data_IF_578653242218
#
_entry.id   IF_578653242218
#
_cell.length_a   1.000
_cell.length_b   1.000
_cell.length_c   1.000
_cell.angle_alpha   90.00
_cell.angle_beta   90.00
_cell.angle_gamma   90.00
#
_symmetry.space_group_name_H-M   'P 1'
#
loop_
_entity.id
_entity.type
_entity.pdbx_description
1 polymer ?
#
# COMPACT_ATOMS: atom_id res chain seq x y z
N UNK A 1 -34.30 17.63 72.61
CA UNK A 1 -34.30 18.05 71.57
C UNK A 1 -33.31 17.01 70.90
N UNK A 2 -33.43 16.25 69.72
CA UNK A 2 -32.47 15.41 69.57
C UNK A 2 -32.42 15.62 67.88
N UNK A 3 -30.85 15.82 67.40
CA UNK A 3 -30.68 16.61 66.36
C UNK A 3 -30.32 15.16 65.85
N UNK A 4 -31.05 14.91 64.21
CA UNK A 4 -30.79 13.93 64.02
C UNK A 4 -29.86 14.45 62.17
N UNK A 5 -28.53 13.65 62.63
CA UNK A 5 -27.61 14.43 61.24
C UNK A 5 -28.04 13.06 60.02
N UNK A 6 -28.20 13.04 58.98
CA UNK A 6 -28.78 12.04 58.25
C UNK A 6 -27.33 12.59 56.94
N UNK A 7 -26.54 11.62 57.49
CA UNK A 7 -25.22 11.53 56.20
C UNK A 7 -25.82 10.79 54.95
N UNK A 8 -25.82 12.18 54.01
CA UNK A 8 -25.75 11.66 52.49
C UNK A 8 -24.36 10.77 51.77
N UNK A 9 -24.48 9.86 51.77
CA UNK A 9 -23.47 8.99 50.73
C UNK A 9 -23.83 9.51 49.49
N UNK A 10 -22.43 10.14 49.35
CA UNK A 10 -22.65 10.30 47.72
C UNK A 10 -22.04 8.95 46.99
N UNK A 11 -22.40 8.27 46.19
CA UNK A 11 -22.11 7.27 45.81
C UNK A 11 -21.27 7.65 44.20
N UNK A 12 -20.47 7.73 44.17
CA UNK A 12 -19.70 8.55 43.01
C UNK A 12 -19.41 6.82 42.31
N UNK A 13 -20.45 6.70 41.23
CA UNK A 13 -20.61 5.35 40.13
C UNK A 13 -18.86 6.03 39.64
N UNK A 14 -17.93 5.16 39.20
CA UNK A 14 -16.78 5.47 38.48
C UNK A 14 -17.42 4.75 37.37
N UNK A 15 -17.70 5.47 36.42
CA UNK A 15 -17.56 5.03 34.83
C UNK A 15 -16.31 4.51 34.58
N UNK A 16 -15.97 3.52 34.84
CA UNK A 16 -14.55 3.10 34.32
C UNK A 16 -14.62 2.35 33.10
N UNK A 17 -14.19 3.58 32.08
CA UNK A 17 -14.35 3.11 30.85
C UNK A 17 -13.09 1.87 30.48
N UNK A 18 -13.59 0.96 30.16
CA UNK A 18 -12.91 -0.29 29.88
C UNK A 18 -12.14 0.07 28.73
N UNK A 19 -10.76 0.27 28.97
CA UNK A 19 -9.99 0.35 27.86
C UNK A 19 -9.98 -1.28 26.54
N UNK A 20 -10.49 -0.32 25.51
CA UNK A 20 -10.32 -1.48 24.50
C UNK A 20 -9.13 -2.12 24.38
N UNK A 21 -8.86 -3.21 24.52
CA UNK A 21 -7.95 -4.27 24.05
C UNK A 21 -7.43 -3.92 22.46
N UNK A 22 -6.13 -3.78 22.18
CA UNK A 22 -5.62 -3.33 21.43
C UNK A 22 -5.65 -4.10 19.73
N UNK A 23 -6.10 -3.78 18.73
CA UNK A 23 -6.32 -5.01 17.75
C UNK A 23 -4.41 -5.04 17.28
N UNK A 24 -4.52 -6.19 17.33
CA UNK A 24 -3.00 -7.11 16.95
C UNK A 24 -3.26 -7.05 15.45
N UNK A 25 -1.86 -5.99 14.74
CA UNK A 25 -1.94 -6.29 13.01
C UNK A 25 -0.62 -6.87 12.89
N UNK A 26 -0.68 -8.05 12.31
CA UNK A 26 0.83 -8.52 11.84
C UNK A 26 0.90 -7.77 10.21
N UNK A 27 2.43 -7.57 10.72
CA UNK A 27 3.43 -7.30 9.01
C UNK A 27 4.59 -8.29 9.09
N UNK A 28 4.84 -8.64 7.65
CA UNK A 28 5.99 -8.93 7.35
C UNK A 28 7.01 -8.04 7.15
N UNK A 29 8.04 -7.68 7.23
CA UNK A 29 9.36 -7.03 7.13
C UNK A 29 9.62 -6.95 5.80
N UNK A 30 9.88 -8.24 5.18
CA UNK A 30 10.49 -8.30 3.89
C UNK A 30 9.53 -7.82 3.35
N UNK A 31 7.60 -7.83 2.93
CA UNK A 31 7.32 -7.85 2.36
C UNK A 31 6.62 -8.60 1.12
N UNK A 32 7.48 -9.90 1.64
CA UNK A 32 7.79 -10.96 0.15
C UNK A 32 5.87 -11.29 -0.20
N UNK A 33 5.54 -11.12 -1.60
CA UNK A 33 6.59 -11.17 -2.85
C UNK A 33 6.45 -10.57 -3.28
N UNK A 34 6.80 -8.90 -2.57
CA UNK A 34 6.87 -7.97 -3.41
C UNK A 34 8.49 -7.77 -3.90
N UNK A 35 8.68 -7.06 -5.10
CA UNK A 35 9.80 -6.61 -5.45
C UNK A 35 10.04 -5.14 -5.23
N UNK A 36 10.67 -4.92 -3.84
CA UNK A 36 10.81 -3.52 -3.47
C UNK A 36 11.69 -2.19 -3.93
N UNK A 37 13.08 -3.46 -4.81
CA UNK A 37 13.99 -2.84 -4.72
C UNK A 37 14.90 -2.44 -3.90
N UNK A 38 15.18 -2.76 -2.60
CA UNK A 38 15.86 -2.25 -1.55
C UNK A 38 14.51 -1.37 -0.90
N UNK A 39 13.35 -0.69 -0.73
CA UNK A 39 12.97 -0.16 -0.50
C UNK A 39 12.02 -0.62 0.95
N UNK A 40 12.14 -1.95 1.36
CA UNK A 40 11.06 -2.80 2.16
C UNK A 40 11.42 -2.00 3.61
N UNK A 41 12.35 -1.60 4.25
CA UNK A 41 12.86 -0.45 4.75
C UNK A 41 11.90 0.19 5.01
N UNK A 42 11.69 1.61 4.12
CA UNK A 42 10.95 2.30 3.94
C UNK A 42 9.27 1.81 3.83
N UNK A 43 8.95 0.89 3.10
CA UNK A 43 7.79 0.60 3.17
C UNK A 43 7.30 0.02 4.79
N UNK A 44 7.80 -0.70 4.85
CA UNK A 44 7.67 -0.91 6.61
C UNK A 44 7.31 0.15 7.56
N UNK A 45 8.20 1.19 7.61
CA UNK A 45 8.06 2.43 8.47
C UNK A 45 7.17 3.17 7.70
N UNK A 46 6.67 3.62 6.82
CA UNK A 46 5.57 4.01 5.98
C UNK A 46 4.23 3.15 6.52
N UNK A 47 4.52 1.86 6.54
CA UNK A 47 3.21 1.28 6.75
C UNK A 47 2.88 1.00 8.34
N UNK A 48 3.97 1.34 9.25
CA UNK A 48 4.25 1.19 10.70
C UNK A 48 3.59 2.98 11.55
N UNK A 49 3.42 3.92 10.39
CA UNK A 49 3.33 5.21 10.73
C UNK A 49 2.15 5.81 10.28
N UNK A 50 1.34 4.76 9.38
CA UNK A 50 0.30 4.58 8.93
C UNK A 50 -0.87 4.10 9.51
N UNK A 51 -0.88 3.01 10.27
CA UNK A 51 -1.16 2.45 11.25
C UNK A 51 -1.27 3.17 12.65
N UNK A 52 -0.29 3.96 13.07
CA UNK A 52 -0.19 4.60 14.58
C UNK A 52 -1.36 5.92 13.97
N UNK A 53 -0.82 6.43 12.81
CA UNK A 53 -2.15 7.78 12.22
C UNK A 53 -3.20 7.36 12.33
N UNK A 54 -4.01 6.47 11.86
CA UNK A 54 -4.91 5.78 12.00
C UNK A 54 -5.56 5.53 13.41
N UNK A 55 -4.78 4.81 14.30
CA UNK A 55 -5.09 4.44 15.65
C UNK A 55 -5.21 5.88 16.19
N UNK A 56 -4.58 6.74 16.08
CA UNK A 56 -4.84 8.00 16.50
C UNK A 56 -6.31 8.68 16.17
N UNK A 57 -6.42 8.78 14.73
CA UNK A 57 -7.74 9.48 14.57
C UNK A 57 -8.85 8.84 15.35
N UNK A 58 -9.02 7.33 14.75
CA UNK A 58 -10.03 6.80 15.24
C UNK A 58 -10.00 6.20 16.88
N UNK A 59 -8.86 6.72 17.55
CA UNK A 59 -9.21 6.40 19.04
C UNK A 59 -9.20 4.89 19.03
N UNK A 60 -8.95 3.99 18.32
CA UNK A 60 -8.21 2.88 18.67
C UNK A 60 -6.96 2.18 18.54
N UNK A 61 -6.77 1.66 19.87
CA UNK A 61 -5.44 0.86 20.15
C UNK A 61 -4.98 -0.18 19.07
N UNK A 62 -3.84 0.37 18.64
CA UNK A 62 -3.04 -1.11 17.19
C UNK A 62 -2.01 -0.99 18.04
N UNK A 63 -1.79 -2.45 18.17
CA UNK A 63 -0.09 -3.08 18.08
C UNK A 63 0.16 -3.97 17.56
N UNK A 64 1.27 -3.44 16.54
CA UNK A 64 2.08 -4.20 15.41
C UNK A 64 2.72 -5.51 16.01
N UNK A 65 2.26 -6.40 14.91
CA UNK A 65 3.11 -7.86 15.58
C UNK A 65 3.92 -8.13 13.95
N UNK A 66 5.08 -8.30 14.34
CA UNK A 66 6.46 -8.65 12.97
C UNK A 66 5.81 -10.43 13.23
N UNK A 67 5.83 -11.07 11.73
CA UNK A 67 5.50 -12.26 11.68
C UNK A 67 6.28 -12.73 10.29
N UNK A 68 6.66 -13.51 9.83
CA UNK A 68 6.98 -14.18 8.41
C UNK A 68 5.75 -14.42 7.78
N UNK A 69 6.28 -14.32 6.25
CA UNK A 69 5.27 -14.55 5.58
C UNK A 69 4.69 -15.90 5.29
N UNK A 70 5.33 -16.63 5.25
CA UNK A 70 5.12 -17.81 5.72
C UNK A 70 3.67 -18.37 6.75
N UNK A 71 3.97 -17.70 7.78
CA UNK A 71 3.46 -17.47 9.29
C UNK A 71 2.19 -16.97 9.24
N UNK A 72 2.12 -16.20 8.11
CA UNK A 72 0.95 -14.55 8.02
C UNK A 72 -0.52 -15.02 7.93
N UNK A 73 -0.98 -16.14 6.67
CA UNK A 73 -2.17 -16.52 6.61
C UNK A 73 -2.75 -17.32 7.48
N UNK A 74 -1.93 -17.89 8.36
CA UNK A 74 -2.06 -19.57 8.94
C UNK A 74 -2.05 -18.64 11.00
N UNK A 75 -1.18 -17.48 10.78
CA UNK A 75 -1.98 -17.02 12.04
C UNK A 75 -3.16 -16.30 12.22
N UNK A 76 -3.51 -15.82 11.08
CA UNK A 76 -4.88 -14.77 10.58
C UNK A 76 -6.05 -15.97 11.13
N UNK A 77 -5.56 -17.27 10.57
CA UNK A 77 -6.96 -18.60 10.72
C UNK A 77 -6.75 -18.50 11.89
N UNK A 78 -5.86 -18.80 13.19
CA UNK A 78 -5.75 -19.23 14.21
C UNK A 78 -6.11 -18.44 15.12
N UNK A 79 -6.13 -16.81 15.08
CA UNK A 79 -6.43 -15.40 15.64
C UNK A 79 -5.52 -15.41 16.50
N UNK A 80 -4.25 -15.40 15.78
CA UNK A 80 -2.96 -15.03 17.06
C UNK A 80 -2.79 -13.48 16.31
N UNK A 81 -3.28 -12.85 15.69
CA UNK A 81 -4.20 -11.30 15.26
C UNK A 81 -5.36 -11.08 14.63
N UNK A 82 -5.56 -10.04 14.81
CA UNK A 82 -6.84 -9.33 13.91
C UNK A 82 -7.05 -8.97 12.44
N UNK A 83 -5.90 -8.97 11.90
CA UNK A 83 -5.68 -8.44 10.97
C UNK A 83 -4.24 -8.26 10.14
N UNK A 84 -3.91 -8.55 8.83
CA UNK A 84 -2.73 -8.61 8.45
C UNK A 84 -2.77 -7.37 7.44
N UNK A 85 -1.04 -6.65 7.70
CA UNK A 85 -0.77 -5.94 6.13
C UNK A 85 -0.23 -6.46 5.10
N UNK A 86 -1.07 -6.72 4.45
CA UNK A 86 -0.57 -7.86 2.97
C UNK A 86 -0.69 -7.37 1.56
N UNK A 87 0.54 -7.94 1.19
CA UNK A 87 -0.19 -7.68 -0.63
C UNK A 87 -1.00 -8.61 -1.71
N UNK A 88 -1.57 -9.29 -0.98
CA UNK A 88 -2.28 -10.40 -1.01
C UNK A 88 -3.96 -9.77 -1.98
N UNK A 89 -3.95 -10.12 -3.05
CA UNK A 89 -4.92 -8.99 -4.41
C UNK A 89 -6.48 -9.59 -3.85
N UNK A 90 -7.21 -8.99 -3.78
CA UNK A 90 -8.89 -9.18 -3.59
C UNK A 90 -9.40 -9.87 -4.85
N UNK A 91 -8.96 -10.81 -5.28
CA UNK A 91 -9.26 -11.83 -6.27
C UNK A 91 -10.83 -12.78 -5.56
N UNK A 92 -11.65 -12.83 -6.15
CA UNK A 92 -13.01 -13.39 -5.75
C UNK A 92 -12.38 -14.54 -5.04
N UNK A 93 -11.68 -15.59 -4.88
CA UNK A 93 -11.47 -16.63 -4.36
C UNK A 93 -10.75 -16.51 -2.87
N UNK A 94 -10.15 -14.97 -2.78
CA UNK A 94 -9.76 -14.54 -1.80
C UNK A 94 -10.47 -13.49 -0.82
N UNK A 95 -11.73 -12.80 -1.50
CA UNK A 95 -12.53 -12.49 -1.01
C UNK A 95 -13.63 -13.45 -0.28
N UNK A 96 -13.49 -14.38 -0.73
CA UNK A 96 -14.74 -15.63 -0.15
C UNK A 96 -14.24 -15.95 1.33
N UNK A 97 -12.78 -15.73 1.26
CA UNK A 97 -12.06 -15.95 2.90
C UNK A 97 -12.03 -14.65 3.89
N UNK A 98 -11.37 -13.60 3.05
CA UNK A 98 -11.02 -12.39 4.18
C UNK A 98 -11.70 -11.33 3.70
N UNK A 99 -11.88 -10.08 4.66
CA UNK A 99 -12.55 -9.15 4.26
C UNK A 99 -11.19 -7.89 4.05
N UNK A 100 -10.94 -7.30 3.71
CA UNK A 100 -9.99 -6.04 2.64
C UNK A 100 -10.50 -5.00 3.05
N UNK A 101 -9.42 -3.94 3.25
CA UNK A 101 -9.57 -2.97 3.30
C UNK A 101 -9.39 -1.89 1.77
N UNK A 102 -9.43 -0.83 1.70
CA UNK A 102 -9.03 0.27 0.69
C UNK A 102 -7.26 0.25 0.34
N UNK A 103 -7.14 0.26 -0.15
CA UNK A 103 -6.03 0.45 -0.72
C UNK A 103 -4.84 1.30 -0.34
N UNK A 104 -4.15 1.05 1.06
CA UNK A 104 -3.19 2.62 1.28
C UNK A 104 -1.97 2.42 0.72
N UNK A 105 -1.46 1.63 -0.04
CA UNK A 105 -0.10 1.68 -0.59
C UNK A 105 0.07 0.93 -2.21
N UNK A 106 -0.08 1.50 -3.29
CA UNK A 106 0.12 0.72 -4.58
C UNK A 106 1.49 0.48 -4.65
N UNK A 107 1.28 -0.59 -4.97
CA UNK A 107 2.18 -1.36 -5.69
C UNK A 107 2.43 -1.73 -6.68
N UNK A 108 1.85 -1.49 -7.70
CA UNK A 108 1.17 -2.25 -9.33
C UNK A 108 2.21 -1.88 -9.63
N UNK A 109 2.02 -1.93 -11.16
CA UNK A 109 2.96 -1.44 -12.64
C UNK A 109 2.45 -0.30 -12.69
N UNK A 110 3.02 0.32 -13.56
CA UNK A 110 3.05 2.06 -14.15
C UNK A 110 4.06 1.87 -15.42
N UNK A 111 3.38 2.92 -16.31
CA UNK A 111 4.00 3.05 -17.98
C UNK A 111 4.89 4.00 -17.49
N UNK A 112 6.27 4.06 -17.57
CA UNK A 112 7.32 5.38 -17.39
C UNK A 112 7.60 5.54 -19.08
N UNK A 113 7.63 6.77 -19.20
CA UNK A 113 7.82 7.70 -20.69
C UNK A 113 8.91 8.87 -20.32
N UNK A 114 8.93 8.92 -21.61
CA UNK A 114 10.06 10.39 -21.70
C UNK A 114 8.90 11.40 -20.88
N UNK A 115 9.45 12.44 -20.54
CA UNK A 115 9.19 13.22 -20.03
C UNK A 115 8.33 14.41 -20.82
N UNK A 116 8.79 14.98 -21.80
CA UNK A 116 8.08 15.25 -23.29
C UNK A 116 6.88 14.61 -23.78
N UNK A 117 6.82 13.01 -23.63
CA UNK A 117 5.84 12.68 -24.02
C UNK A 117 4.12 12.83 -23.46
N UNK A 118 3.73 13.33 -24.76
CA UNK A 118 1.74 13.35 -24.19
C UNK A 118 1.67 11.94 -23.67
N UNK A 119 1.96 10.84 -24.45
CA UNK A 119 0.99 9.46 -24.36
C UNK A 119 0.54 9.71 -22.59
N UNK A 120 -0.61 9.06 -22.84
CA UNK A 120 -1.11 8.89 -21.10
C UNK A 120 -1.30 7.17 -20.86
N UNK A 121 -1.67 6.63 -21.65
CA UNK A 121 -2.48 5.33 -22.31
C UNK A 121 -1.45 4.14 -22.82
N UNK A 122 -0.83 3.11 -22.46
CA UNK A 122 -0.50 2.11 -23.18
C UNK A 122 -1.18 1.56 -24.65
N UNK A 123 -2.49 1.74 -24.36
CA UNK A 123 -3.30 1.37 -25.64
C UNK A 123 -2.84 2.53 -26.82
N UNK A 124 -2.88 3.26 -26.78
CA UNK A 124 -2.03 4.33 -27.76
C UNK A 124 -0.75 4.52 -28.58
N UNK A 125 0.05 3.02 -27.81
CA UNK A 125 1.45 3.62 -28.11
C UNK A 125 1.72 2.02 -29.03
N UNK A 126 0.86 2.24 -30.28
CA UNK A 126 0.89 1.30 -31.41
C UNK A 126 2.28 1.17 -31.89
N UNK A 127 2.86 0.03 -32.20
CA UNK A 127 3.70 -0.22 -33.20
C UNK A 127 5.65 0.16 -32.24
N UNK A 128 4.76 0.85 -31.03
CA UNK A 128 5.95 1.20 -29.91
C UNK A 128 6.75 -0.11 -29.33
N UNK A 129 8.24 -0.09 -29.37
CA UNK A 129 8.69 -0.95 -28.20
C UNK A 129 9.02 0.11 -26.97
N UNK A 130 8.30 -1.27 -25.95
CA UNK A 130 8.02 -0.82 -24.41
C UNK A 130 8.85 -2.27 -24.19
N UNK A 131 9.52 -1.44 -23.11
CA UNK A 131 10.59 -2.70 -22.20
C UNK A 131 9.52 -3.26 -20.90
N UNK A 132 10.05 -4.94 -20.76
CA UNK A 132 9.22 -5.19 -19.66
C UNK A 132 10.56 -6.23 -19.40
N UNK A 133 9.89 -6.19 -18.15
CA UNK A 133 11.15 -7.46 -17.01
C UNK A 133 10.56 -9.11 -17.50
N UNK A 134 11.73 -9.76 -18.11
CA UNK A 134 10.72 -11.58 -18.06
C UNK A 134 10.46 -11.87 -17.78
N UNK A 135 9.69 -12.77 -17.95
CA UNK A 135 8.80 -13.73 -17.08
C UNK A 135 8.23 -13.53 -15.69
N UNK A 136 7.49 -11.81 -16.02
CA UNK A 136 6.81 -11.20 -14.79
C UNK A 136 5.49 -10.53 -15.27
N UNK A 137 5.19 -10.25 -14.11
CA UNK A 137 3.59 -9.91 -14.61
C UNK A 137 3.27 -8.71 -15.05
N UNK A 138 4.63 -8.11 -15.78
CA UNK A 138 4.69 -6.98 -16.52
C UNK A 138 4.46 -7.48 -17.97
N UNK A 139 5.28 -8.63 -18.37
CA UNK A 139 5.20 -9.40 -19.46
C UNK A 139 3.67 -9.31 -19.84
N UNK A 140 2.49 -10.01 -18.77
CA UNK A 140 1.30 -10.14 -18.91
C UNK A 140 0.33 -9.08 -18.89
N UNK A 141 0.89 -8.34 -18.40
CA UNK A 141 0.01 -7.16 -18.95
C UNK A 141 0.49 -6.44 -19.84
N UNK A 142 1.29 -6.30 -20.38
CA UNK A 142 1.70 -6.05 -22.03
C UNK A 142 1.34 -6.69 -22.98
N UNK A 143 1.14 -8.30 -22.67
CA UNK A 143 0.26 -9.01 -23.90
C UNK A 143 -1.43 -9.12 -23.97
N UNK A 144 -1.83 -8.10 -23.12
CA UNK A 144 -2.90 -7.56 -23.21
C UNK A 144 -3.02 -6.14 -24.50
N UNK A 145 -1.81 -5.68 -24.93
CA UNK A 145 -1.64 -4.83 -25.64
C UNK A 145 -1.09 -5.29 -27.39
N UNK A 146 -1.20 -6.16 -27.56
CA UNK A 146 -0.78 -6.66 -28.94
C UNK A 146 -0.39 -6.01 -29.79
N UNK A 147 -0.44 -4.25 -30.15
CA UNK A 147 -0.04 -3.87 -30.83
C UNK A 147 1.28 -2.97 -30.61
N UNK A 148 1.56 -3.54 -29.79
CA UNK A 148 2.83 -3.03 -28.97
C UNK A 148 3.83 -3.70 -28.85
N UNK A 149 5.34 -3.45 -29.48
CA UNK A 149 6.86 -4.61 -29.16
C UNK A 149 7.28 -4.66 -28.13
N UNK A 150 7.12 -5.78 -27.36
CA UNK A 150 7.85 -6.06 -26.20
C UNK A 150 9.51 -6.04 -26.73
N UNK A 151 10.39 -5.45 -25.23
CA UNK A 151 11.41 -6.02 -25.03
C UNK A 151 12.20 -5.78 -23.93
N UNK A 152 12.48 -7.32 -23.97
CA UNK A 152 12.73 -7.45 -22.36
C UNK A 152 14.13 -7.13 -21.87
N UNK A 153 14.30 -6.49 -20.82
CA UNK A 153 15.47 -6.20 -19.62
C UNK A 153 15.37 -7.11 -18.47
N UNK A 154 16.65 -7.38 -18.44
CA UNK A 154 16.95 -7.60 -17.19
C UNK A 154 17.47 -6.65 -15.75
N UNK A 155 17.63 -5.47 -15.90
CA UNK A 155 18.02 -4.41 -15.23
C UNK A 155 17.59 -3.33 -15.47
N UNK A 156 16.43 -2.84 -14.74
CA UNK A 156 15.58 -1.34 -14.81
C UNK A 156 16.50 -0.20 -14.81
N UNK A 157 17.72 0.06 -14.46
CA UNK A 157 18.48 0.96 -14.49
C UNK A 157 19.26 1.07 -15.92
N UNK A 158 19.27 -0.34 -16.81
CA UNK A 158 19.77 -0.14 -18.31
C UNK A 158 18.05 0.23 -18.73
N UNK A 159 17.24 -0.20 -18.85
CA UNK A 159 16.25 -0.15 -19.65
C UNK A 159 15.85 1.10 -19.34
N UNK A 160 15.63 2.08 -18.17
CA UNK A 160 15.81 3.51 -18.05
C UNK A 160 16.57 4.47 -18.84
N UNK A 161 18.08 4.10 -18.95
CA UNK A 161 19.23 4.69 -19.22
C UNK A 161 18.42 4.63 -21.41
N UNK A 162 18.08 3.40 -21.42
CA UNK A 162 17.65 3.58 -22.93
C UNK A 162 16.40 4.40 -23.44
N UNK A 163 15.31 4.39 -22.50
CA UNK A 163 14.31 4.76 -22.50
C UNK A 163 15.10 6.71 -22.31
N UNK A 164 15.71 7.18 -21.74
CA UNK A 164 15.76 8.18 -21.47
C UNK A 164 16.87 8.73 -23.11
N UNK A 165 17.46 7.52 -23.38
CA UNK A 165 18.07 7.95 -25.16
C UNK A 165 16.80 7.77 -26.16
N UNK A 166 16.28 7.56 -25.46
CA UNK A 166 14.54 7.59 -27.02
C UNK A 166 14.62 5.92 -27.95
N UNK A 167 15.91 4.96 -27.23
CA UNK A 167 15.84 3.95 -27.83
C UNK A 167 14.83 2.78 -27.57
N UNK A 168 13.75 3.17 -26.46
CA UNK A 168 12.20 2.75 -26.28
C UNK A 168 11.49 4.02 -26.21
N UNK A 169 9.84 3.09 -26.68
CA UNK A 169 9.19 4.16 -26.16
C UNK A 169 8.64 4.83 -24.83
N UNK A 170 8.38 3.51 -23.81
CA UNK A 170 8.23 2.79 -22.37
C UNK A 170 8.67 2.05 -21.94
N UNK A 171 8.76 1.84 -20.67
CA UNK A 171 9.05 0.90 -19.44
C UNK A 171 8.07 0.25 -18.78
N UNK A 172 7.87 -0.56 -18.64
CA UNK A 172 6.66 -1.14 -17.37
C UNK A 172 7.39 -1.53 -16.10
N UNK A 173 7.13 -1.14 -14.97
CA UNK A 173 7.81 -1.62 -13.75
C UNK A 173 7.02 -0.95 -12.77
N UNK A 174 6.96 -1.87 -11.56
CA UNK A 174 6.67 -1.73 -10.08
C UNK A 174 6.90 0.25 -9.76
N UNK A 175 5.96 0.48 -9.17
CA UNK A 175 5.76 2.06 -8.81
C UNK A 175 6.70 2.59 -7.85
N UNK A 176 7.11 2.01 -7.12
CA UNK A 176 8.11 2.32 -6.22
C UNK A 176 9.28 2.61 -6.22
N UNK A 177 9.81 1.50 -6.74
CA UNK A 177 11.18 1.48 -7.91
C UNK A 177 11.12 2.23 -8.87
N UNK A 178 10.14 2.68 -9.64
CA UNK A 178 9.82 4.16 -10.61
C UNK A 178 9.99 4.83 -10.29
N UNK A 179 9.65 5.51 -9.26
CA UNK A 179 9.57 7.03 -8.44
C UNK A 179 10.87 6.98 -7.94
N UNK A 180 11.46 5.95 -7.46
CA UNK A 180 12.97 6.18 -6.90
C UNK A 180 14.02 6.45 -8.02
N UNK A 181 13.72 5.76 -9.03
CA UNK A 181 14.55 5.63 -10.47
C UNK A 181 14.45 7.24 -10.81
N UNK A 182 13.05 7.99 -11.05
CA UNK A 182 12.99 9.46 -11.80
C UNK A 182 13.76 10.11 -11.01
N UNK A 183 13.29 10.13 -9.54
CA UNK A 183 13.28 11.34 -8.56
C UNK A 183 14.91 11.20 -8.44
N UNK A 184 15.99 9.88 -8.23
CA UNK A 184 17.57 10.18 -8.02
C UNK A 184 18.19 10.39 -9.13
N UNK A 185 17.40 9.80 -10.52
CA UNK A 185 18.47 10.05 -11.80
C UNK A 185 17.88 10.69 -12.89
N UNK A 186 16.40 10.57 -13.17
CA UNK A 186 15.97 11.25 -14.38
C UNK A 186 14.59 11.93 -13.93
N UNK A 187 14.80 12.90 -13.03
CA UNK A 187 13.93 13.88 -12.77
C UNK A 187 13.04 14.42 -13.86
N UNK A 188 14.05 15.62 -14.90
CA UNK A 188 13.60 15.79 -16.02
C UNK A 188 13.40 15.17 -17.14
N UNK A 189 13.83 14.01 -17.27
CA UNK A 189 13.71 13.17 -18.17
C UNK A 189 12.60 12.19 -18.61
N UNK A 190 12.31 12.01 -17.74
CA UNK A 190 11.53 10.30 -17.35
C UNK A 190 10.22 11.37 -16.36
N UNK A 191 9.25 9.83 -16.50
CA UNK A 191 7.79 10.47 -16.01
C UNK A 191 7.08 9.09 -15.78
N UNK A 192 6.26 8.49 -14.76
CA UNK A 192 5.55 7.56 -14.74
C UNK A 192 3.99 8.40 -15.32
N UNK A 193 3.14 7.48 -16.52
CA UNK A 193 2.50 7.99 -17.41
C UNK A 193 1.33 7.34 -16.89
N UNK A 194 0.15 8.01 -16.38
CA UNK A 194 -1.18 7.71 -16.43
C UNK A 194 -1.62 7.09 -15.16
N UNK A 195 -2.46 6.34 -14.80
CA UNK A 195 -3.22 5.49 -13.50
C UNK A 195 -1.92 4.01 -13.68
N UNK A 196 -1.39 2.89 -12.28
CA UNK A 196 -0.98 2.27 -12.37
C UNK A 196 -2.19 1.06 -13.48
N UNK A 197 -1.61 -0.15 -14.00
CA UNK A 197 -1.92 -0.87 -14.91
C UNK A 197 -2.75 -1.85 -14.18
N UNK A 198 -2.47 -2.11 -13.15
CA UNK A 198 -2.97 -3.03 -12.08
C UNK A 198 -3.46 -2.74 -10.56
N UNK A 199 -4.10 -3.47 -10.05
CA UNK A 199 -4.50 -2.97 -8.76
C UNK A 199 -4.16 -3.77 -7.53
N UNK A 200 -2.43 -3.88 -8.08
CA UNK A 200 -1.68 -4.54 -7.07
C UNK A 200 -1.32 -3.37 -5.55
N UNK A 201 -1.47 -3.91 -4.40
CA UNK A 201 -0.50 -3.03 -3.64
C UNK A 201 -1.36 -3.28 -1.97
N UNK A 202 -0.73 -3.02 -0.84
CA UNK A 202 -0.90 -3.07 0.31
C UNK A 202 -2.43 -2.38 0.69
N UNK A 203 -2.83 -3.67 1.88
CA UNK A 203 -3.99 -3.42 2.10
C UNK A 203 -4.43 -4.13 3.50
N UNK A 204 -5.28 -3.76 4.55
CA UNK A 204 -5.12 -4.41 5.47
C UNK A 204 -6.62 -5.55 5.66
N UNK A 205 -6.33 -6.89 5.54
CA UNK A 205 -6.57 -7.78 5.71
C UNK A 205 -7.05 -8.50 7.07
N UNK A 206 -8.67 -9.34 6.93
CA UNK A 206 -8.80 -9.78 8.31
C UNK A 206 -9.85 -11.19 7.52
N UNK A 207 -10.08 -11.86 9.05
CA UNK A 207 -10.34 -13.33 8.69
C UNK A 207 -12.45 -12.39 8.26
N UNK A 208 -13.42 -12.75 6.80
CA UNK A 208 -14.11 -12.90 6.48
C UNK A 208 -15.33 -12.71 7.46
N UNK A 209 -15.67 -11.43 7.98
CA UNK A 209 -16.53 -11.36 8.61
C UNK A 209 -16.60 -11.31 10.55
N UNK A 210 -15.18 -11.29 10.55
CA UNK A 210 -14.52 -11.11 11.97
C UNK A 210 -14.55 -10.20 12.51
N UNK A 211 -13.71 -9.34 12.11
CA UNK A 211 -13.40 -8.18 12.37
C UNK A 211 -13.62 -6.73 11.02
N UNK A 212 -14.55 -6.92 10.82
CA UNK A 212 -15.30 -5.76 9.59
C UNK A 212 -15.02 -4.39 10.72
N UNK A 213 -15.48 -4.06 11.88
CA UNK A 213 -15.36 -2.92 12.55
C UNK A 213 -13.85 -2.28 12.12
N UNK A 214 -12.96 -3.42 12.19
CA UNK A 214 -11.64 -3.11 12.61
C UNK A 214 -11.16 -2.88 10.81
N UNK A 215 -11.65 -3.17 9.88
CA UNK A 215 -11.60 -2.80 8.08
C UNK A 215 -12.21 -1.43 7.77
N UNK A 216 -13.80 -1.19 8.57
CA UNK A 216 -14.42 -0.27 8.75
C UNK A 216 -13.49 1.28 9.28
N UNK A 217 -13.02 1.21 10.53
CA UNK A 217 -12.13 1.65 10.82
C UNK A 217 -10.94 2.38 10.72
N UNK A 218 -10.28 1.57 9.86
CA UNK A 218 -9.21 1.35 8.94
C UNK A 218 -9.28 2.36 7.82
N UNK A 219 -10.56 2.10 7.08
CA UNK A 219 -10.73 3.13 6.05
C UNK A 219 -11.22 4.29 6.02
N UNK A 220 -12.06 4.60 7.21
CA UNK A 220 -12.23 5.66 7.69
C UNK A 220 -10.98 6.80 8.29
N UNK A 221 -10.22 6.05 9.17
CA UNK A 221 -8.74 6.62 9.40
C UNK A 221 -8.11 7.25 8.00
N UNK A 222 -7.83 5.87 7.17
CA UNK A 222 -7.31 6.60 5.99
C UNK A 222 -7.63 7.40 5.37
N UNK A 223 -9.10 7.94 4.89
CA UNK A 223 -9.74 9.18 4.61
C UNK A 223 -9.67 10.19 5.12
N UNK A 224 -9.55 10.01 6.46
CA UNK A 224 -9.27 11.07 7.58
C UNK A 224 -7.85 12.16 7.25
N UNK A 225 -6.58 10.66 7.29
CA UNK A 225 -5.68 11.56 7.13
C UNK A 225 -5.09 11.18 5.59
N UNK A 226 -5.60 11.12 4.72
CA UNK A 226 -5.66 11.29 3.34
C UNK A 226 -6.20 13.37 3.42
N UNK A 227 -7.22 13.56 3.81
CA UNK A 227 -7.95 14.62 3.57
C UNK A 227 -6.93 15.55 4.32
N UNK A 228 -6.36 15.27 6.27
CA UNK A 228 -5.56 16.65 6.79
C UNK A 228 -4.15 16.70 6.10
N UNK A 229 -3.79 15.52 4.99
CA UNK A 229 -2.29 16.07 4.69
C UNK A 229 -1.37 15.36 5.24
N UNK A 230 -2.08 14.16 6.39
CA UNK A 230 -1.23 13.67 7.19
C UNK A 230 -0.34 12.25 6.30
N UNK A 231 -0.98 11.61 5.46
CA UNK A 231 -1.15 10.73 4.53
C UNK A 231 0.28 11.16 3.46
N UNK A 232 -0.10 12.61 2.85
CA UNK A 232 1.14 12.88 2.24
C UNK A 232 2.26 13.14 2.84
N UNK A 233 2.70 13.62 3.68
CA UNK A 233 3.67 14.08 4.23
C UNK A 233 4.26 12.68 4.87
N UNK A 234 3.78 11.66 5.26
CA UNK A 234 4.43 10.35 5.40
C UNK A 234 4.81 9.16 3.81
N UNK A 235 4.30 9.80 2.79
CA UNK A 235 4.52 9.70 1.60
C UNK A 235 5.91 10.21 1.29
N UNK A 236 6.10 11.57 1.41
CA UNK A 236 7.37 12.19 1.11
C UNK A 236 8.56 12.06 2.79
N UNK A 237 8.20 12.05 3.24
CA UNK A 237 8.83 11.27 4.53
C UNK A 237 9.63 9.54 4.55
N UNK A 238 9.15 9.23 3.95
CA UNK A 238 9.49 7.68 3.60
C UNK A 238 9.33 7.65 2.08
N UNK A 239 9.46 8.34 1.03
CA UNK A 239 9.57 8.08 -0.12
C UNK A 239 9.38 6.80 -0.92
N UNK A 240 7.92 6.49 -0.43
CA UNK A 240 7.34 5.45 -1.17
C UNK A 240 6.51 5.75 -2.15
N UNK A 241 6.43 6.44 -3.14
CA UNK A 241 6.24 7.21 -4.65
C UNK A 241 4.61 6.92 -4.66
N UNK A 242 3.96 7.43 -3.95
CA UNK A 242 2.50 7.94 -4.18
C UNK A 242 1.99 8.75 -4.54
N UNK A 243 2.77 10.17 -4.09
CA UNK A 243 2.15 11.67 -4.50
C UNK A 243 2.75 11.99 -5.88
N UNK A 244 3.18 11.09 -6.82
CA UNK A 244 3.50 11.29 -8.13
C UNK A 244 2.80 11.03 -9.13
N UNK A 245 1.79 10.39 -9.01
CA UNK A 245 0.74 9.78 -9.64
C UNK A 245 -0.58 10.58 -9.66
N UNK A 246 -0.17 11.91 -11.33
CA UNK A 246 -1.26 12.68 -11.21
C UNK A 246 -1.72 12.42 -12.63
#
# INVERSE_FOLDING_TARGET
MRRIFICLACLLVGCGSMAKSPYRIAVDPSWYPLDLMGKEANVYAFSSDILKAISKKEGIPIDRVNVSWDDTLEGLQKDLYDGVLSPLPPYNFNRAKYDFSDLYLPTGYVLVIPARSSVKQLKKMQDAEIAVQKDSEAERILDLYPSTIPRFYVSPSVALDKLAKGEYKGVIMNVIPAVSFIEDKYADQLKISGDPLNDAGLRLISIKGKRSELIEQFNEGLKKIKRDGTFDKLVEKWNVGIAAID
#
